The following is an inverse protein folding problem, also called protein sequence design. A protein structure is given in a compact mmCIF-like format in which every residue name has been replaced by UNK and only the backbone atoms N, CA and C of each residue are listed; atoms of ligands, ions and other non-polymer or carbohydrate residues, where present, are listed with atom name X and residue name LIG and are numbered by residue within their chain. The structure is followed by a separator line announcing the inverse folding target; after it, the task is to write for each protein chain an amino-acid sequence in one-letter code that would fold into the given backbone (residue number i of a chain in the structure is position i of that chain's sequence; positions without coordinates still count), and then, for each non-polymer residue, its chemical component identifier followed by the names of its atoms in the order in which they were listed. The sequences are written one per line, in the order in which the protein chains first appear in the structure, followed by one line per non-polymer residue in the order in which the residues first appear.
data_IF_054443008648
#
_entry.id   IF_054443008648
#
_cell.length_a   1.000
_cell.length_b   1.000
_cell.length_c   1.000
_cell.angle_alpha   90.00
_cell.angle_beta   90.00
_cell.angle_gamma   90.00
#
_symmetry.space_group_name_H-M   'P 1'
#
loop_
_entity.id
_entity.type
_entity.pdbx_description
1 polymer ?
#
# COMPACT_ATOMS: atom_id res chain seq x y z
N UNK A 1 -16.93 9.62 -12.28
CA UNK A 1 -17.40 8.08 -11.70
C UNK A 1 -18.30 8.58 -10.03
N UNK A 2 -17.84 8.89 -9.62
CA UNK A 2 -18.34 9.14 -8.20
C UNK A 2 -19.67 10.18 -8.30
N UNK A 3 -18.69 11.61 -8.27
CA UNK A 3 -19.89 12.51 -8.47
C UNK A 3 -20.40 13.15 -9.74
N UNK A 4 -20.46 12.36 -10.86
CA UNK A 4 -21.22 12.52 -12.26
C UNK A 4 -22.04 11.46 -12.49
N UNK A 5 -21.74 10.04 -11.46
CA UNK A 5 -23.01 9.19 -11.96
C UNK A 5 -23.16 8.67 -10.50
N UNK A 6 -22.77 8.08 -9.69
CA UNK A 6 -22.86 7.30 -8.01
C UNK A 6 -23.73 8.70 -7.52
N UNK A 7 -23.50 9.35 -7.23
CA UNK A 7 -23.68 10.45 -6.55
C UNK A 7 -25.46 11.38 -6.63
N UNK A 8 -25.62 11.48 -8.39
CA UNK A 8 -27.05 11.86 -8.77
C UNK A 8 -27.82 10.73 -8.48
N UNK A 9 -27.05 9.63 -8.88
CA UNK A 9 -28.45 8.29 -8.49
C UNK A 9 -29.07 7.91 -7.17
N UNK A 10 -27.88 8.27 -6.80
CA UNK A 10 -28.37 8.26 -4.94
C UNK A 10 -29.31 9.25 -4.38
N UNK A 11 -28.94 10.30 -4.75
CA UNK A 11 -29.72 11.42 -4.60
C UNK A 11 -31.16 11.60 -4.94
N UNK A 12 -31.07 11.10 -5.93
CA UNK A 12 -32.69 10.58 -6.50
C UNK A 12 -33.28 9.55 -5.42
N UNK A 13 -32.74 9.23 -4.87
CA UNK A 13 -33.45 7.68 -4.11
C UNK A 13 -33.45 8.13 -2.74
N UNK A 14 -34.98 8.45 -1.98
CA UNK A 14 -34.98 8.85 -0.88
C UNK A 14 -34.74 8.10 0.44
N UNK A 15 -34.54 7.28 0.18
CA UNK A 15 -33.75 5.81 1.31
C UNK A 15 -32.32 6.08 1.04
N UNK A 16 -31.53 6.43 0.20
CA UNK A 16 -29.97 6.76 0.18
C UNK A 16 -29.49 5.06 -0.06
N UNK A 17 -30.13 4.61 -0.47
CA UNK A 17 -29.50 3.34 -1.54
C UNK A 17 -29.37 3.28 -2.61
N UNK A 18 -28.30 2.94 -3.46
CA UNK A 18 -28.82 2.24 -5.02
C UNK A 18 -27.48 1.46 -5.47
N UNK A 19 -28.87 0.49 -6.32
CA UNK A 19 -27.93 -0.82 -6.54
C UNK A 19 -27.58 -0.80 -8.02
N UNK A 20 -26.11 -0.81 -8.16
CA UNK A 20 -25.51 -0.88 -9.40
C UNK A 20 -24.76 -2.30 -9.56
N UNK A 21 -24.76 -2.35 -11.22
CA UNK A 21 -24.08 -3.43 -11.97
C UNK A 21 -22.56 -2.92 -11.93
N UNK A 22 -21.43 -2.84 -11.35
CA UNK A 22 -20.37 -2.31 -11.48
C UNK A 22 -18.96 -3.77 -11.84
N UNK A 23 -17.83 -3.02 -11.38
CA UNK A 23 -16.53 -3.81 -11.97
C UNK A 23 -16.70 -5.38 -10.92
N UNK A 24 -17.27 -5.19 -10.00
CA UNK A 24 -17.17 -6.41 -8.81
C UNK A 24 -18.49 -7.32 -9.00
N UNK A 25 -19.28 -6.63 -10.12
CA UNK A 25 -20.74 -7.37 -10.16
C UNK A 25 -22.01 -6.73 -9.57
N UNK A 26 -23.13 -6.76 -9.32
CA UNK A 26 -23.84 -6.35 -8.30
C UNK A 26 -23.20 -5.54 -7.09
N UNK A 27 -23.50 -4.88 -6.98
CA UNK A 27 -23.28 -3.89 -5.92
C UNK A 27 -23.76 -2.97 -5.32
N UNK A 28 -24.28 -2.61 -3.95
CA UNK A 28 -24.97 -2.02 -3.12
C UNK A 28 -24.25 -0.61 -2.56
N UNK A 29 -24.83 0.56 -3.19
CA UNK A 29 -23.77 1.72 -2.81
C UNK A 29 -24.57 2.25 -1.63
N UNK A 30 -24.40 2.26 -0.34
CA UNK A 30 -24.78 3.27 0.73
C UNK A 30 -24.36 4.51 1.08
N UNK A 31 -25.31 5.60 1.19
CA UNK A 31 -24.92 7.08 1.48
C UNK A 31 -25.58 7.30 2.70
N UNK A 32 -26.77 6.22 3.28
CA UNK A 32 -27.05 6.87 4.62
C UNK A 32 -26.46 6.58 6.00
N UNK A 33 -26.01 7.56 6.40
CA UNK A 33 -25.35 7.31 7.51
C UNK A 33 -25.80 6.41 8.57
N UNK A 34 -26.84 5.82 8.79
CA UNK A 34 -27.37 4.83 9.90
C UNK A 34 -27.05 3.51 9.30
N UNK A 35 -27.21 3.55 7.95
CA UNK A 35 -26.96 2.09 7.16
C UNK A 35 -25.30 2.24 7.37
N UNK A 36 -24.48 3.04 6.87
CA UNK A 36 -23.29 2.82 6.97
C UNK A 36 -22.66 2.61 8.32
N UNK A 37 -22.97 3.09 9.22
CA UNK A 37 -22.79 2.70 10.84
C UNK A 37 -23.04 1.02 11.19
N UNK A 38 -24.47 1.13 10.43
CA UNK A 38 -24.50 -0.27 10.67
C UNK A 38 -23.51 -1.67 10.03
N UNK A 39 -22.70 -1.16 8.72
CA UNK A 39 -22.27 -2.37 7.61
C UNK A 39 -20.85 -1.92 8.21
N UNK A 40 -20.30 -1.07 8.96
CA UNK A 40 -18.95 -0.94 9.33
C UNK A 40 -18.76 -1.41 11.19
N UNK A 41 -20.24 -1.57 11.53
CA UNK A 41 -19.92 -2.10 12.96
C UNK A 41 -20.16 -3.26 13.29
N UNK A 42 -20.76 -3.87 12.02
CA UNK A 42 -21.30 -5.56 12.28
C UNK A 42 -20.45 -6.32 11.14
N UNK A 43 -19.24 -6.55 11.20
CA UNK A 43 -18.18 -6.90 10.89
C UNK A 43 -18.38 -8.55 10.06
N UNK A 44 -19.08 -9.25 11.13
CA UNK A 44 -19.42 -10.39 11.20
C UNK A 44 -20.40 -10.80 9.92
N UNK A 45 -21.77 -10.07 9.60
CA UNK A 45 -22.59 -9.97 8.65
C UNK A 45 -22.18 -9.53 7.69
N UNK A 46 -21.10 -8.21 7.65
CA UNK A 46 -20.67 -7.13 6.07
C UNK A 46 -19.46 -7.91 6.38
N UNK A 47 -18.63 -8.86 5.85
CA UNK A 47 -17.82 -9.36 5.57
C UNK A 47 -16.71 -8.48 5.00
N UNK A 48 -15.53 -8.26 5.20
CA UNK A 48 -14.70 -7.58 3.65
C UNK A 48 -14.83 -8.73 2.52
N UNK A 49 -15.24 -7.94 1.02
CA UNK A 49 -15.55 -9.35 0.21
C UNK A 49 -13.86 -9.88 -0.34
N UNK A 50 -14.06 -11.12 -0.45
CA UNK A 50 -13.30 -12.08 -1.09
C UNK A 50 -12.89 -11.75 -2.29
N UNK A 51 -11.88 -11.19 -2.78
CA UNK A 51 -10.94 -11.08 -4.14
C UNK A 51 -11.12 -12.23 -4.76
N UNK A 52 -11.60 -11.96 -6.14
CA UNK A 52 -11.38 -13.01 -7.12
C UNK A 52 -10.24 -13.72 -7.32
N UNK A 53 -9.52 -14.88 -7.12
CA UNK A 53 -8.87 -15.93 -7.93
C UNK A 53 -7.89 -15.36 -9.11
N UNK A 54 -8.72 -15.16 -9.93
CA UNK A 54 -8.66 -14.84 -11.33
C UNK A 54 -7.80 -13.19 -11.78
N UNK A 55 -7.72 -12.65 -10.16
CA UNK A 55 -6.97 -11.34 -10.24
C UNK A 55 -5.62 -11.53 -9.21
N UNK A 56 -5.23 -12.81 -8.95
CA UNK A 56 -4.30 -13.41 -8.05
C UNK A 56 -2.94 -13.17 -9.02
N UNK A 57 -2.60 -13.55 -10.10
CA UNK A 57 -1.58 -13.41 -11.00
C UNK A 57 -1.79 -12.19 -11.81
N UNK A 58 -2.59 -11.29 -11.62
CA UNK A 58 -2.41 -9.74 -12.29
C UNK A 58 -1.05 -9.16 -11.29
N UNK A 59 -0.21 -7.72 -11.87
CA UNK A 59 -0.04 -7.31 -11.52
C UNK A 59 -0.36 -6.51 -10.25
N UNK A 60 -1.26 -5.91 -10.19
CA UNK A 60 -2.27 -5.27 -8.92
C UNK A 60 -2.15 -6.63 -7.98
N UNK A 61 -2.87 -7.73 -8.42
CA UNK A 61 -2.66 -8.93 -7.68
C UNK A 61 -1.61 -9.31 -6.77
N UNK A 62 -0.07 -9.61 -7.70
CA UNK A 62 0.56 -9.79 -6.86
C UNK A 62 1.21 -8.71 -5.83
N UNK A 63 0.95 -7.46 -6.54
CA UNK A 63 1.30 -6.61 -4.95
C UNK A 63 0.77 -6.53 -4.37
N UNK A 64 -0.45 -6.23 -3.87
CA UNK A 64 -1.51 -6.23 -2.67
C UNK A 64 -2.59 -7.30 -2.80
N UNK A 65 -2.95 -8.45 -3.65
CA UNK A 65 -3.48 -9.27 -3.07
C UNK A 65 -3.29 -10.77 -2.35
N UNK A 66 -2.01 -11.15 -2.37
CA UNK A 66 -1.95 -12.15 -1.09
C UNK A 66 -2.35 -11.68 -0.06
N UNK A 67 -1.77 -12.56 0.70
CA UNK A 67 -2.89 -12.63 2.38
C UNK A 67 -2.00 -11.35 2.94
N UNK A 68 -3.09 -9.99 2.98
CA UNK A 68 -2.72 -9.16 3.37
C UNK A 68 -3.94 -8.16 4.00
N UNK A 69 -3.34 -7.42 5.08
CA UNK A 69 -4.62 -6.76 6.10
C UNK A 69 -5.39 -6.10 5.82
N UNK A 70 -5.37 -5.69 4.35
CA UNK A 70 -6.49 -4.73 3.42
C UNK A 70 -7.60 -5.74 3.00
N UNK A 71 -6.85 -6.43 2.25
CA UNK A 71 -8.10 -7.52 1.83
C UNK A 71 -8.68 -8.55 2.11
N UNK A 72 -7.91 -8.99 2.92
CA UNK A 72 -8.52 -10.21 3.95
C UNK A 72 -9.96 -10.45 4.41
N UNK A 73 -10.88 -11.01 4.20
CA UNK A 73 -12.30 -10.67 4.64
C UNK A 73 -11.95 -11.00 6.33
N UNK A 74 -12.78 -10.08 7.45
CA UNK A 74 -13.05 -10.26 8.89
C UNK A 74 -13.69 -12.07 9.10
N UNK A 75 -12.13 -12.21 10.13
CA UNK A 75 -12.00 -13.39 10.36
C UNK A 75 -10.64 -14.00 11.39
N UNK A 76 -10.42 -14.96 11.66
CA UNK A 76 -9.71 -15.45 12.20
C UNK A 76 -7.86 -14.65 12.17
N UNK A 77 -7.45 -15.32 10.69
CA UNK A 77 -6.37 -14.36 10.06
C UNK A 77 -6.50 -12.92 10.38
N UNK A 78 -7.17 -12.35 9.90
CA UNK A 78 -7.20 -11.00 9.83
C UNK A 78 -7.06 -10.44 11.12
N UNK A 79 -7.59 -11.36 11.97
CA UNK A 79 -7.54 -10.84 14.00
C UNK A 79 -6.52 -11.06 14.17
N UNK A 80 -5.84 -11.96 13.96
CA UNK A 80 -3.87 -12.47 14.58
C UNK A 80 -3.16 -11.38 13.43
N UNK A 81 -3.07 -11.58 12.44
CA UNK A 81 -2.66 -10.40 11.52
C UNK A 81 -2.40 -8.69 11.90
N UNK A 82 -4.10 -8.44 12.29
CA UNK A 82 -4.12 -7.19 13.28
C UNK A 82 -4.03 -7.17 14.56
N UNK A 83 -3.81 -7.99 15.32
CA UNK A 83 -3.14 -7.94 16.89
C UNK A 83 -1.57 -7.89 16.38
N UNK A 84 -1.29 -8.39 15.67
CA UNK A 84 0.69 -8.00 15.69
C UNK A 84 0.61 -6.49 15.54
N UNK A 85 0.06 -6.02 14.48
CA UNK A 85 0.00 -4.85 13.63
C UNK A 85 -0.66 -3.72 14.72
N UNK A 86 -1.59 -4.09 15.39
CA UNK A 86 -1.85 -2.54 16.37
C UNK A 86 -1.01 -1.87 17.30
N UNK A 87 -0.65 -2.95 17.94
CA UNK A 87 0.59 -1.89 18.83
C UNK A 87 1.38 -1.19 18.09
N UNK A 88 2.15 -1.83 16.93
CA UNK A 88 2.98 -0.71 16.51
C UNK A 88 2.01 0.59 16.16
N UNK A 89 0.90 0.66 15.93
CA UNK A 89 0.21 1.92 15.20
C UNK A 89 -0.58 2.93 16.70
N UNK A 90 -0.71 2.12 17.54
CA UNK A 90 -0.97 2.61 18.68
C UNK A 90 -0.16 3.57 19.83
N UNK A 91 1.50 3.64 19.28
CA UNK A 91 2.38 4.11 19.84
C UNK A 91 1.94 5.74 19.08
N UNK A 92 2.88 6.87 19.80
CA UNK A 92 2.93 8.14 19.51
C UNK A 92 3.72 7.91 17.83
N UNK A 93 2.94 9.27 17.05
CA UNK A 93 3.39 9.33 15.92
C UNK A 93 4.65 9.98 15.39
N UNK A 94 5.64 9.50 14.72
CA UNK A 94 7.05 10.04 14.74
C UNK A 94 7.15 11.17 14.05
N UNK A 95 6.81 12.29 14.71
CA UNK A 95 6.50 14.06 14.45
C UNK A 95 7.79 14.32 14.06
N UNK A 96 9.02 14.03 14.74
CA UNK A 96 10.24 14.47 14.08
C UNK A 96 10.33 13.90 12.79
N UNK A 97 10.77 12.75 12.68
CA UNK A 97 11.07 11.77 11.26
C UNK A 97 9.91 12.54 9.96
N UNK A 98 8.58 12.96 10.13
CA UNK A 98 8.31 13.28 9.47
C UNK A 98 8.39 15.20 9.38
N UNK A 99 8.87 15.96 10.10
CA UNK A 99 9.50 17.46 10.21
C UNK A 99 11.12 17.51 9.32
N UNK A 100 11.57 15.94 9.37
CA UNK A 100 12.94 16.40 9.42
C UNK A 100 12.73 15.82 7.68
N UNK A 101 11.55 14.85 7.39
CA UNK A 101 11.61 14.60 5.67
C UNK A 101 10.56 15.92 5.10
N UNK A 102 9.94 16.63 5.89
CA UNK A 102 9.40 17.67 5.07
C UNK A 102 10.64 18.85 4.76
N UNK A 103 11.49 19.17 5.96
CA UNK A 103 12.61 19.78 5.77
C UNK A 103 13.47 19.36 4.39
N UNK A 104 13.87 18.27 4.35
CA UNK A 104 14.61 17.31 3.28
C UNK A 104 13.91 17.59 1.60
N UNK A 105 12.43 17.53 1.72
CA UNK A 105 11.67 17.53 0.82
C UNK A 105 11.64 19.58 -0.35
N UNK A 106 11.32 20.36 1.68
CA UNK A 106 11.72 22.06 1.01
C UNK A 106 12.89 22.02 0.47
N UNK A 107 13.83 21.60 1.34
CA UNK A 107 15.49 21.94 0.42
C UNK A 107 15.59 21.15 -1.09
N UNK A 108 15.21 19.97 -0.79
CA UNK A 108 14.92 18.96 -2.54
C UNK A 108 14.53 20.19 -3.24
N UNK A 109 13.24 20.80 -2.99
CA UNK A 109 12.78 21.00 -4.26
C UNK A 109 13.51 22.56 -4.12
N UNK A 110 13.54 23.36 -3.52
CA UNK A 110 14.78 25.03 -3.84
C UNK A 110 16.07 24.60 -4.80
N UNK A 111 16.49 23.42 -4.70
CA UNK A 111 17.52 23.13 -5.19
C UNK A 111 17.34 22.66 -6.47
N UNK A 112 16.00 21.68 -7.12
CA UNK A 112 15.49 22.07 -8.51
C UNK A 112 14.53 22.94 -8.85
N UNK A 113 13.99 23.85 -8.09
CA UNK A 113 13.50 24.89 -8.44
C UNK A 113 14.64 26.33 -9.15
N UNK A 114 16.07 26.36 -9.35
CA UNK A 114 16.76 27.50 -9.92
C UNK A 114 16.45 27.50 -11.74
N UNK A 115 15.00 27.05 -11.23
CA UNK A 115 14.25 27.75 -13.05
C UNK A 115 12.77 26.97 -13.89
N UNK A 116 12.50 26.23 -12.69
CA UNK A 116 11.37 25.44 -12.81
C UNK A 116 10.32 24.34 -12.70
N UNK A 117 9.17 26.17 -12.50
CA UNK A 117 7.94 25.52 -12.30
C UNK A 117 6.89 25.52 -13.66
N UNK A 118 6.06 24.81 -13.53
CA UNK A 118 5.54 24.09 -13.15
C UNK A 118 5.97 22.88 -12.07
N UNK A 119 5.46 22.84 -10.45
CA UNK A 119 6.13 21.30 -9.91
C UNK A 119 4.93 20.58 -10.01
N UNK A 120 5.27 19.09 -9.74
CA UNK A 120 4.44 17.85 -9.71
C UNK A 120 3.97 18.06 -8.34
N UNK A 121 2.97 18.35 -7.59
CA UNK A 121 2.84 18.13 -6.47
C UNK A 121 2.47 16.65 -6.17
N UNK A 122 2.00 15.99 -7.08
CA UNK A 122 1.92 14.05 -6.84
C UNK A 122 2.93 13.28 -6.48
N UNK A 123 4.21 13.72 -7.73
CA UNK A 123 5.22 13.44 -7.45
C UNK A 123 6.11 13.25 -6.48
N UNK A 124 6.46 14.70 -5.93
CA UNK A 124 7.58 14.94 -4.21
C UNK A 124 6.05 14.15 -3.37
N UNK A 125 4.78 14.26 -3.08
CA UNK A 125 4.23 13.77 -2.36
C UNK A 125 4.47 12.28 -2.18
N UNK A 126 4.46 11.70 -3.39
CA UNK A 126 4.65 9.99 -3.74
C UNK A 126 6.13 10.12 -3.13
N UNK A 127 7.12 10.56 -3.11
CA UNK A 127 8.81 10.64 -2.73
C UNK A 127 8.40 10.57 -1.40
N UNK A 128 8.07 11.62 -1.24
CA UNK A 128 8.54 12.00 0.62
C UNK A 128 7.62 10.82 1.07
N UNK A 129 6.35 10.44 0.64
CA UNK A 129 5.47 9.07 1.35
C UNK A 129 6.18 7.92 1.17
N UNK A 130 7.02 7.51 -0.14
CA UNK A 130 7.89 6.22 -0.15
C UNK A 130 8.98 6.29 1.41
N UNK A 131 9.91 7.71 1.46
CA UNK A 131 11.00 7.28 2.03
C UNK A 131 10.45 7.81 3.73
N UNK A 132 9.29 8.15 4.41
CA UNK A 132 8.57 8.50 5.20
C UNK A 132 7.83 7.00 5.51
N UNK A 133 7.77 5.64 4.54
CA UNK A 133 7.24 4.38 4.94
C UNK A 133 8.33 3.69 5.12
N UNK A 134 9.48 4.06 4.31
CA UNK A 134 10.55 3.19 4.33
C UNK A 134 11.56 3.40 5.81
N UNK A 135 11.21 4.77 6.00
CA UNK A 135 12.61 4.85 7.46
C UNK A 135 11.45 4.52 8.42
N UNK A 136 10.05 4.89 8.88
CA UNK A 136 9.19 5.01 10.10
C UNK A 136 8.64 3.39 9.81
N UNK A 137 8.52 2.38 8.60
CA UNK A 137 8.67 0.98 8.87
C UNK A 137 9.17 0.12 8.65
N UNK A 138 10.09 0.19 7.94
CA UNK A 138 11.01 -0.61 7.56
C UNK A 138 12.80 -0.31 7.71
N UNK A 139 13.02 1.00 8.94
CA UNK A 139 14.35 1.44 8.74
C UNK A 139 15.55 1.28 7.43
N UNK A 140 14.92 1.63 6.63
CA UNK A 140 15.49 1.99 5.32
C UNK A 140 14.78 2.88 3.88
N UNK A 141 15.57 4.00 3.84
CA UNK A 141 15.93 5.29 3.35
C UNK A 141 15.87 4.67 2.18
N UNK A 142 15.06 4.94 1.02
CA UNK A 142 14.95 4.67 -0.23
C UNK A 142 15.48 6.08 -1.25
N UNK A 143 15.94 6.70 -0.35
CA UNK A 143 16.41 8.03 -0.76
C UNK A 143 15.52 8.47 -1.93
N UNK A 144 14.26 8.90 -2.00
CA UNK A 144 13.50 8.95 -3.32
C UNK A 144 13.31 10.60 -3.28
N UNK A 145 13.19 11.51 -1.86
CA UNK A 145 13.15 12.72 -1.92
C UNK A 145 13.96 13.23 -2.63
N UNK A 146 15.45 12.91 -2.65
CA UNK A 146 16.98 13.72 -3.82
C UNK A 146 17.17 12.46 -4.55
N UNK A 147 16.77 11.32 -4.43
CA UNK A 147 16.93 10.57 -6.15
C UNK A 147 15.84 10.44 -7.29
N UNK A 148 14.83 11.26 -7.43
CA UNK A 148 13.48 10.87 -8.06
C UNK A 148 13.87 9.76 -8.62
N UNK A 149 14.62 9.22 -9.57
CA UNK A 149 14.83 8.49 -10.99
C UNK A 149 15.84 7.35 -10.72
N UNK A 150 15.82 6.99 -9.23
CA UNK A 150 16.52 5.72 -8.35
C UNK A 150 15.66 4.95 -8.74
N UNK A 151 16.12 3.62 -8.82
CA UNK A 151 15.88 2.18 -9.08
C UNK A 151 14.41 1.81 -7.72
N UNK A 152 14.16 2.31 -7.29
CA UNK A 152 12.86 2.28 -5.68
C UNK A 152 11.97 2.72 -6.76
N UNK A 153 11.93 3.92 -6.52
CA UNK A 153 11.45 5.23 -7.65
C UNK A 153 10.38 4.78 -8.76
N UNK A 154 11.63 4.29 -9.97
CA UNK A 154 10.87 3.95 -10.81
C UNK A 154 10.47 2.72 -10.97
N UNK A 155 10.73 2.26 -10.28
CA UNK A 155 10.21 0.66 -10.83
C UNK A 155 8.73 0.69 -10.13
N UNK A 156 8.71 1.25 -8.45
CA UNK A 156 6.86 1.75 -8.06
C UNK A 156 6.31 2.54 -9.16
N UNK A 157 7.01 3.55 -9.53
CA UNK A 157 6.23 4.54 -10.60
C UNK A 157 5.54 3.61 -11.93
N UNK A 158 6.41 2.23 -12.36
CA UNK A 158 6.06 1.81 -13.85
C UNK A 158 4.79 0.47 -12.98
N UNK A 159 4.96 -0.12 -11.63
CA UNK A 159 3.97 -0.86 -11.07
C UNK A 159 3.04 -0.23 -11.15
N UNK A 160 2.80 0.81 -10.50
CA UNK A 160 1.77 1.70 -10.29
C UNK A 160 0.79 2.09 -11.59
N UNK A 161 1.84 2.78 -12.32
CA UNK A 161 1.13 2.95 -13.96
C UNK A 161 0.51 1.83 -14.62
N UNK A 162 1.50 0.12 -14.41
CA UNK A 162 0.69 -0.80 -15.48
C UNK A 162 -0.15 -0.92 -13.98
N UNK A 163 -0.44 -1.39 -12.97
CA UNK A 163 -1.91 -1.69 -12.47
C UNK A 163 -2.97 -0.50 -12.22
N UNK A 164 -2.98 0.51 -13.07
CA UNK A 164 -4.04 1.30 -13.29
C UNK A 164 -4.48 0.72 -14.75
N UNK A 165 -3.91 -0.10 -15.37
CA UNK A 165 -4.50 -0.25 -16.88
C UNK A 165 -5.83 -0.30 -17.01
N UNK A 166 -6.73 0.25 -17.82
CA UNK A 166 -7.82 -0.47 -17.88
C UNK A 166 -8.14 -1.65 -18.65
N UNK A 167 -7.53 -1.92 -19.94
CA UNK A 167 -7.97 -2.96 -20.49
C UNK A 167 -7.33 -4.19 -19.36
N UNK A 168 -6.06 -4.33 -18.57
CA UNK A 168 -5.87 -5.52 -17.86
C UNK A 168 -6.89 -5.46 -16.60
N UNK A 169 -7.51 -4.10 -16.35
CA UNK A 169 -8.56 -3.97 -14.91
C UNK A 169 -9.70 -4.96 -15.52
N UNK A 170 -9.67 -4.53 -16.66
CA UNK A 170 -11.47 -4.81 -16.61
C UNK A 170 -11.75 -6.39 -17.42
N UNK A 171 -10.09 -6.80 -17.90
CA UNK A 171 -9.89 -7.96 -18.75
C UNK A 171 -8.87 -8.66 -17.46
N UNK A 172 -8.58 -8.93 -16.55
CA UNK A 172 -7.91 -9.84 -15.80
C UNK A 172 -6.94 -10.95 -16.15
N UNK A 173 -7.99 -11.78 -16.45
CA UNK A 173 -7.47 -12.95 -17.62
C UNK A 173 -6.30 -12.65 -18.72
N UNK A 174 -6.27 -11.50 -19.43
CA UNK A 174 -5.46 -11.19 -19.82
C UNK A 174 -3.75 -10.89 -19.32
N UNK A 175 -3.97 -10.65 -17.77
CA UNK A 175 -2.56 -9.99 -17.00
C UNK A 175 -2.24 -11.51 -17.16
N UNK A 176 -3.26 -12.28 -16.80
CA UNK A 176 -2.78 -13.86 -16.50
C UNK A 176 -1.52 -14.36 -17.21
N UNK A 177 -0.98 -15.77 -16.61
CA UNK A 177 0.26 -16.03 -17.05
C UNK A 177 -0.14 -16.75 -18.50
N UNK A 178 -1.02 -17.07 -18.96
CA UNK A 178 -1.74 -17.97 -19.97
C UNK A 178 -1.69 -17.25 -21.43
N UNK A 179 -2.06 -15.53 -20.96
CA UNK A 179 -2.08 -14.47 -22.28
C UNK A 179 -0.92 -13.81 -22.34
N UNK A 180 -0.12 -13.69 -20.83
CA UNK A 180 0.79 -12.18 -20.83
C UNK A 180 1.54 -12.39 -21.78
N UNK A 181 1.85 -13.27 -22.59
CA UNK A 181 3.18 -13.70 -23.51
C UNK A 181 2.42 -12.78 -24.94
N UNK A 182 1.04 -12.24 -24.92
CA UNK A 182 0.73 -11.54 -26.07
C UNK A 182 1.16 -9.84 -25.93
N UNK A 183 1.71 -9.69 -24.63
CA UNK A 183 2.02 -8.24 -24.16
C UNK A 183 3.49 -8.03 -23.64
N UNK A 184 4.38 -7.87 -24.65
CA UNK A 184 5.70 -7.89 -24.07
C UNK A 184 5.90 -6.89 -22.94
N UNK A 185 5.39 -5.44 -23.20
CA UNK A 185 5.69 -4.51 -22.33
C UNK A 185 4.76 -4.58 -21.00
N UNK A 186 3.52 -5.60 -21.13
CA UNK A 186 3.48 -5.96 -19.89
C UNK A 186 3.96 -7.21 -18.39
N UNK A 187 4.75 -8.35 -19.73
CA UNK A 187 5.80 -9.07 -19.16
C UNK A 187 7.05 -8.10 -18.37
N UNK A 188 7.25 -6.97 -19.10
CA UNK A 188 8.21 -6.30 -18.56
C UNK A 188 8.03 -5.62 -16.99
N UNK A 189 7.25 -5.03 -16.98
CA UNK A 189 6.66 -4.60 -15.23
C UNK A 189 6.06 -6.16 -14.57
N UNK A 190 6.03 -6.69 -15.02
CA UNK A 190 5.67 -8.44 -14.12
C UNK A 190 7.07 -8.67 -13.60
N UNK A 191 8.11 -9.03 -14.34
CA UNK A 191 9.22 -9.49 -13.84
C UNK A 191 9.98 -8.10 -13.13
N UNK A 192 9.54 -6.49 -13.29
CA UNK A 192 10.01 -5.52 -12.36
C UNK A 192 9.35 -5.42 -10.97
N UNK A 193 8.29 -6.06 -11.30
CA UNK A 193 7.09 -6.16 -9.48
C UNK A 193 8.06 -7.20 -8.70
N UNK A 194 8.50 -8.62 -9.68
CA UNK A 194 8.82 -9.48 -8.86
C UNK A 194 10.47 -9.73 -8.44
N UNK A 195 11.29 -8.89 -8.92
CA UNK A 195 12.26 -8.06 -8.76
C UNK A 195 12.12 -7.10 -7.02
N UNK A 196 11.02 -6.13 -7.95
CA UNK A 196 10.60 -5.50 -6.17
C UNK A 196 10.62 -6.34 -5.41
N UNK A 197 9.44 -7.20 -5.14
CA UNK A 197 9.04 -8.37 -4.53
C UNK A 197 10.33 -8.87 -3.40
N UNK A 198 11.28 -9.52 -4.69
CA UNK A 198 12.28 -9.85 -4.00
C UNK A 198 13.54 -9.32 -3.17
N UNK A 199 13.56 -7.94 -3.88
CA UNK A 199 14.61 -6.91 -2.79
C UNK A 199 13.70 -6.20 -1.49
N UNK A 200 12.44 -6.25 -1.43
CA UNK A 200 11.87 -6.21 -0.50
C UNK A 200 11.77 -7.79 0.83
N UNK A 201 11.98 -8.47 0.18
CA UNK A 201 12.24 -9.77 0.62
C UNK A 201 13.95 -9.49 1.42
N UNK A 202 14.62 -9.37 0.84
CA UNK A 202 16.36 -9.34 1.30
C UNK A 202 16.40 -7.65 2.23
N UNK A 203 15.37 -7.02 2.14
CA UNK A 203 15.28 -6.03 3.34
C UNK A 203 14.48 -6.41 4.92
N UNK A 204 13.86 -7.34 4.58
CA UNK A 204 13.22 -8.44 6.10
C UNK A 204 13.92 -9.48 6.22
N UNK A 205 14.99 -10.26 5.37
CA UNK A 205 15.96 -11.12 5.63
C UNK A 205 16.69 -10.86 6.73
N UNK A 206 17.41 -9.50 6.10
CA UNK A 206 18.52 -8.61 6.57
C UNK A 206 18.52 -8.31 7.73
N UNK A 207 17.22 -8.07 8.01
CA UNK A 207 16.56 -7.39 9.71
C UNK A 207 16.11 -8.47 10.60
N UNK A 208 16.32 -9.44 9.85
CA UNK A 208 16.06 -10.63 10.96
C UNK A 208 17.31 -11.42 11.60
N UNK A 209 18.21 -11.09 10.58
CA UNK A 209 19.90 -11.53 10.62
C UNK A 209 20.42 -10.71 11.66
N UNK A 210 20.08 -9.36 11.55
CA UNK A 210 20.60 -8.44 12.94
C UNK A 210 19.64 -8.92 14.29
N UNK A 211 18.56 -8.74 14.41
CA UNK A 211 17.55 -9.02 15.02
C UNK A 211 18.21 -10.08 16.04
N UNK A 212 18.39 -11.77 15.36
CA UNK A 212 18.99 -12.28 15.78
C UNK A 212 20.61 -12.18 16.60
N UNK A 213 21.11 -11.96 15.34
CA UNK A 213 22.49 -11.24 16.35
C UNK A 213 22.49 -10.88 17.29
N UNK A 214 21.82 -9.85 17.40
CA UNK A 214 21.87 -9.17 18.47
C UNK A 214 21.25 -9.76 19.69
N UNK A 215 20.31 -10.96 19.81
CA UNK A 215 19.88 -12.12 21.06
C UNK A 215 21.07 -12.40 21.25
N UNK A 216 22.28 -13.30 20.55
CA UNK A 216 23.30 -13.96 21.10
C UNK A 216 24.69 -13.20 21.55
N UNK A 217 24.46 -11.42 21.34
CA UNK A 217 25.55 -11.01 21.95
C UNK A 217 24.91 -9.97 22.41
N UNK A 218 25.55 -10.18 24.20
CA UNK A 218 24.96 -9.10 25.09
C UNK A 218 24.95 -7.43 24.37
N UNK A 219 24.34 -6.87 24.14
CA UNK A 219 24.14 -5.05 24.19
C UNK A 219 22.66 -5.33 23.56
N UNK A 220 21.68 -5.61 24.85
CA UNK A 220 20.47 -4.42 24.92
C UNK A 220 20.97 -2.90 24.34
N UNK A 221 21.14 -2.63 22.83
CA UNK A 221 20.51 -1.59 22.83
C UNK A 221 19.09 -1.29 22.84
N UNK A 222 18.98 -0.88 24.44
CA UNK A 222 18.00 -0.92 24.65
C UNK A 222 16.95 0.51 24.00
N UNK A 223 16.88 0.58 22.70
CA UNK A 223 16.29 1.45 22.12
C UNK A 223 15.12 1.58 22.67
N UNK A 224 14.48 2.70 22.75
CA UNK A 224 13.34 2.90 23.36
C UNK A 224 12.03 2.46 22.53
N UNK A 225 10.95 1.61 23.36
CA UNK A 225 9.84 1.47 22.32
C UNK A 225 9.18 1.90 21.31
N UNK A 226 9.55 2.84 21.53
CA UNK A 226 9.09 4.01 20.56
C UNK A 226 10.40 4.74 19.43
N UNK A 227 11.60 3.66 19.21
CA UNK A 227 12.33 4.12 18.57
C UNK A 227 12.46 2.70 17.60
N UNK A 228 11.94 2.18 17.95
CA UNK A 228 11.83 0.84 16.90
C UNK A 228 10.89 1.35 15.38
N UNK A 229 11.63 0.90 14.84
CA UNK A 229 10.16 0.66 13.19
C UNK A 229 9.43 -0.26 13.44
N UNK A 230 8.53 -0.46 12.32
CA UNK A 230 7.20 -0.89 12.50
C UNK A 230 7.75 -2.81 12.21
N UNK A 231 8.85 -2.94 10.77
CA UNK A 231 9.14 -3.96 10.94
C UNK A 231 9.49 -4.76 12.37
N UNK A 232 11.07 -4.15 12.88
CA UNK A 232 11.08 -5.24 13.88
C UNK A 232 9.85 -4.99 15.38
N UNK A 233 9.20 -3.95 15.19
CA UNK A 233 8.33 -4.77 16.20
C UNK A 233 6.70 -6.03 15.87
N UNK A 234 6.65 -6.30 14.63
CA UNK A 234 6.05 -7.16 13.93
C UNK A 234 6.77 -8.62 13.96
N UNK A 235 8.43 -8.51 13.92
CA UNK A 235 9.42 -9.60 14.19
C UNK A 235 9.44 -10.01 15.50
N UNK A 236 9.05 -9.33 16.36
CA UNK A 236 9.35 -10.18 17.65
C UNK A 236 7.91 -10.20 18.20
N UNK A 237 6.91 -9.73 17.58
CA UNK A 237 5.66 -10.37 18.04
C UNK A 237 5.19 -11.86 17.15
N UNK A 238 6.08 -11.91 16.75
CA UNK A 238 5.56 -13.37 15.31
C UNK A 238 6.61 -14.22 16.37
#
# INVERSE_FOLDING_TARGET
MYHEIIAPLVEETDHGFYAGFGFSGWTAFITHPGAAKKLFSKTDLFPKRNMPQTRKETIFGKFVMEPNLVFLPHGPQWKEQRSVLNPAFHRSMPVQLFGELSQKLFNQIEKDEIGSLPIDVLDIMTRWTLDAIGIAGFDFDFNAITEKDNDWVTRYDNIMKASGSPLFMLFPFLDGPALRFLFPKRRKVHNELDNLLEKLQEIITYKREILASNIDGKSTTNKNINEKDLLTLMLEAA
#
